data_IF_922709114247
#
_entry.id   IF_922709114247
#
_cell.length_a   1.000
_cell.length_b   1.000
_cell.length_c   1.000
_cell.angle_alpha   90.00
_cell.angle_beta   90.00
_cell.angle_gamma   90.00
#
_symmetry.space_group_name_H-M   'P 1'
#
loop_
_entity.id
_entity.type
_entity.pdbx_description
1 polymer ?
#
# COMPACT_ATOMS: atom_id res chain seq x y z
N UNK A 1 -13.26 -6.21 -11.42
CA UNK A 1 -13.14 -6.53 -10.33
C UNK A 1 -12.41 -6.91 -9.07
N UNK A 2 -11.90 -5.98 -8.63
CA UNK A 2 -10.00 -5.38 -8.60
C UNK A 2 -10.18 -5.96 -7.35
N UNK A 3 -9.12 -7.33 -6.84
CA UNK A 3 -9.08 -7.86 -6.43
C UNK A 3 -8.60 -7.20 -4.82
N UNK A 4 -9.81 -7.29 -3.84
CA UNK A 4 -9.40 -6.41 -2.76
C UNK A 4 -8.24 -8.22 -2.15
N UNK A 5 -6.92 -8.04 -2.40
CA UNK A 5 -5.98 -8.87 -1.43
C UNK A 5 -5.26 -7.91 -0.28
N UNK A 6 -5.80 -9.23 0.97
CA UNK A 6 -5.15 -8.53 2.43
C UNK A 6 -4.05 -8.24 2.47
N UNK A 7 -3.66 -7.03 2.68
CA UNK A 7 -2.36 -6.17 2.63
C UNK A 7 -1.72 -6.64 4.13
N UNK A 8 -1.60 -8.01 4.15
CA UNK A 8 -0.62 -8.71 5.69
C UNK A 8 0.79 -8.85 4.96
N UNK A 9 1.33 -7.79 4.98
CA UNK A 9 3.27 -8.26 5.05
C UNK A 9 3.60 -9.23 4.54
N UNK A 10 3.10 -9.25 3.39
CA UNK A 10 3.66 -10.10 1.91
C UNK A 10 3.29 -10.13 1.02
N UNK A 11 4.48 -9.56 0.05
CA UNK A 11 3.87 -9.16 -1.17
C UNK A 11 3.78 -7.57 -1.66
N UNK A 12 4.32 -6.75 -1.17
CA UNK A 12 4.70 -5.54 -1.62
C UNK A 12 5.12 -5.62 -3.51
N UNK A 13 5.68 -6.29 -3.58
CA UNK A 13 7.01 -6.06 -4.90
C UNK A 13 5.67 -6.41 -5.90
N UNK A 14 4.45 -7.40 -5.67
CA UNK A 14 3.74 -8.07 -6.54
C UNK A 14 2.86 -6.36 -7.17
N UNK A 15 2.57 -5.22 -6.39
CA UNK A 15 2.06 -4.56 -6.35
C UNK A 15 2.32 -3.71 -7.13
N UNK A 16 3.90 -2.95 -7.37
CA UNK A 16 4.85 -2.52 -7.73
C UNK A 16 5.01 -2.60 -8.91
N UNK A 17 5.65 -4.11 -9.26
CA UNK A 17 5.38 -4.63 -10.32
C UNK A 17 4.06 -4.35 -11.35
N UNK A 18 2.68 -4.37 -10.38
CA UNK A 18 1.76 -4.11 -11.84
C UNK A 18 1.60 -3.19 -12.14
N UNK A 19 1.76 -2.02 -10.94
CA UNK A 19 1.67 -0.49 -11.58
C UNK A 19 2.67 0.15 -12.39
N UNK A 20 4.12 -0.54 -12.66
CA UNK A 20 4.88 -0.35 -13.42
C UNK A 20 4.24 -0.71 -14.69
N UNK A 21 3.65 -2.17 -14.70
CA UNK A 21 3.01 -2.85 -16.15
C UNK A 21 2.30 -2.38 -16.54
N UNK A 22 1.44 -1.67 -15.93
CA UNK A 22 0.52 -0.89 -16.26
C UNK A 22 0.74 0.74 -16.16
N UNK A 23 1.68 1.03 -16.44
CA UNK A 23 2.10 2.93 -16.24
C UNK A 23 1.62 3.21 -15.39
N UNK A 24 1.36 2.76 -14.03
CA UNK A 24 0.25 3.65 -13.21
C UNK A 24 1.16 4.92 -12.77
N UNK A 25 0.46 6.13 -12.31
CA UNK A 25 0.93 7.57 -12.09
C UNK A 25 1.16 7.50 -10.56
N UNK A 26 0.27 6.26 -9.73
CA UNK A 26 0.64 6.58 -8.14
C UNK A 26 -0.70 4.92 -7.45
N UNK A 27 -0.25 4.55 -6.76
CA UNK A 27 -0.82 3.68 -5.78
C UNK A 27 -1.37 3.92 -4.45
N UNK A 28 -2.58 4.04 -4.65
CA UNK A 28 -3.45 3.85 -3.33
C UNK A 28 -3.79 2.66 -2.62
N UNK A 29 -3.55 3.11 -1.47
CA UNK A 29 -3.47 1.88 -0.32
C UNK A 29 -4.34 2.06 0.82
N UNK A 30 -5.55 1.60 1.14
CA UNK A 30 -6.53 1.61 2.10
C UNK A 30 -6.41 0.34 2.66
N UNK A 31 -6.69 0.70 4.53
CA UNK A 31 -6.56 -0.49 5.55
C UNK A 31 -8.35 -0.38 5.96
N UNK A 32 -8.37 -1.26 5.60
CA UNK A 32 -10.38 -1.79 6.44
C UNK A 32 -9.95 -2.19 7.80
N UNK A 33 -10.93 -1.34 8.75
CA UNK A 33 -10.77 -2.21 9.92
C UNK A 33 -12.38 -2.22 10.40
N UNK A 34 -12.24 -3.48 10.21
CA UNK A 34 -13.49 -3.94 10.63
C UNK A 34 -14.30 -3.56 12.29
N UNK A 35 -13.60 -3.85 13.10
CA UNK A 35 -13.72 -2.96 14.29
C UNK A 35 -14.27 -1.56 14.27
N UNK A 36 -13.76 -0.87 13.05
CA UNK A 36 -14.73 0.42 13.08
C UNK A 36 -13.53 1.22 14.11
N UNK A 37 -11.90 1.00 14.22
CA UNK A 37 -11.40 1.51 14.85
C UNK A 37 -10.61 2.17 14.39
N UNK A 38 -10.13 3.63 14.08
CA UNK A 38 -9.46 4.26 13.24
C UNK A 38 -7.82 4.57 14.10
N UNK A 39 -7.87 4.27 15.00
CA UNK A 39 -6.75 3.85 15.02
C UNK A 39 -5.52 3.17 14.92
N UNK A 40 -4.01 3.82 13.93
CA UNK A 40 -3.20 3.19 13.24
C UNK A 40 -2.22 2.37 14.41
N UNK A 41 -2.10 0.93 14.26
CA UNK A 41 -1.40 0.60 15.32
C UNK A 41 0.17 0.87 14.73
N UNK A 42 0.98 0.54 15.97
CA UNK A 42 2.69 0.84 15.36
C UNK A 42 3.35 -0.04 14.01
N UNK A 43 2.49 -1.13 13.90
CA UNK A 43 2.37 -1.87 12.66
C UNK A 43 2.33 -1.46 11.21
N UNK A 44 0.85 -0.57 11.05
CA UNK A 44 0.25 0.00 10.37
C UNK A 44 1.19 1.17 9.85
N UNK A 45 1.74 1.81 11.27
CA UNK A 45 2.86 3.15 10.91
C UNK A 45 3.99 2.60 10.08
N UNK A 46 4.59 1.59 10.65
CA UNK A 46 5.93 0.89 10.32
C UNK A 46 5.71 0.33 9.02
N UNK A 47 4.69 -0.15 8.43
CA UNK A 47 4.09 -0.29 7.23
C UNK A 47 3.73 0.50 5.90
N UNK A 48 3.42 1.71 6.63
CA UNK A 48 3.16 3.11 5.99
C UNK A 48 4.45 3.69 5.72
N UNK A 49 5.44 3.24 6.86
CA UNK A 49 6.87 4.56 6.36
C UNK A 49 7.53 3.07 4.92
N UNK A 50 7.22 2.20 4.99
CA UNK A 50 8.00 0.90 3.96
C UNK A 50 7.59 1.40 2.63
N UNK A 51 6.36 1.33 2.56
CA UNK A 51 5.82 1.68 1.46
C UNK A 51 5.95 2.99 0.69
N UNK A 52 5.64 4.15 1.70
CA UNK A 52 6.35 5.42 0.93
C UNK A 52 7.95 5.31 0.69
N UNK A 53 8.61 4.94 1.21
CA UNK A 53 9.64 4.70 0.87
C UNK A 53 10.45 4.00 0.14
N UNK A 54 9.64 2.94 -0.50
CA UNK A 54 9.38 2.33 -1.84
C UNK A 54 9.04 3.06 -2.89
N UNK A 55 7.98 3.74 -2.81
CA UNK A 55 7.47 4.49 -3.98
C UNK A 55 8.23 5.69 -4.22
N UNK A 56 8.92 6.14 -3.10
CA UNK A 56 10.11 7.18 -3.36
C UNK A 56 11.11 6.80 -4.72
N UNK A 57 11.91 5.23 -4.10
CA UNK A 57 12.83 4.79 -4.65
C UNK A 57 12.40 4.34 -6.09
N UNK A 58 10.56 4.20 -6.31
CA UNK A 58 10.86 3.87 -7.24
C UNK A 58 10.34 4.90 -8.74
N UNK A 59 9.49 6.27 -8.21
CA UNK A 59 9.27 6.97 -8.84
C UNK A 59 7.91 6.60 -8.82
N UNK A 60 6.79 6.03 -7.94
CA UNK A 60 5.82 6.02 -8.34
C UNK A 60 4.95 6.13 -6.68
N UNK A 61 4.19 7.20 -6.76
CA UNK A 61 3.83 7.79 -5.51
C UNK A 61 2.58 7.26 -4.63
N UNK A 62 2.37 6.64 -3.29
CA UNK A 62 1.82 6.10 -2.63
C UNK A 62 0.81 7.24 -1.81
N UNK A 63 -0.30 6.94 -2.14
CA UNK A 63 -1.50 7.77 -1.61
C UNK A 63 -2.26 6.86 -0.42
N UNK A 64 -2.45 7.38 1.16
CA UNK A 64 -2.70 6.45 1.94
C UNK A 64 -4.18 6.93 2.53
N UNK A 65 -5.08 6.15 2.89
CA UNK A 65 -6.56 6.56 2.72
C UNK A 65 -7.09 5.43 3.76
#
# INVERSE_FOLDING_TARGET
>A
MEKLKRIGSQLLLEEFIEALTKWAMAIIVAHNHPSGVLELSVEDREETRRLKKAGDILGIPIILG
#
